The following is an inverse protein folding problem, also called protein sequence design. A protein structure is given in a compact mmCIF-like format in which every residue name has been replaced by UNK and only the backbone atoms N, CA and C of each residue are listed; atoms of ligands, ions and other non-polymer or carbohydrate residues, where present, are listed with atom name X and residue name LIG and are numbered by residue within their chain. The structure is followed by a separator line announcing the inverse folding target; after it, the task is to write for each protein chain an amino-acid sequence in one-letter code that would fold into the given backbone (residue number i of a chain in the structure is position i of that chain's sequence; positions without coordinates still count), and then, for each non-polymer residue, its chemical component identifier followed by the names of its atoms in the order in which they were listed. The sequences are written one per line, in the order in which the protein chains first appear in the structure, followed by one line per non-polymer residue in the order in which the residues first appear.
data_IF_525846689797
#
_entry.id   IF_525846689797
#
_cell.length_a   1.000
_cell.length_b   1.000
_cell.length_c   1.000
_cell.angle_alpha   90.00
_cell.angle_beta   90.00
_cell.angle_gamma   90.00
#
_symmetry.space_group_name_H-M   'P 1'
#
loop_
_entity.id
_entity.type
_entity.pdbx_description
1 polymer ?
#
# COMPACT_ATOMS: atom_id res chain seq x y z
N UNK A 1 23.62 35.85 -6.79
CA UNK A 1 21.79 35.13 -6.85
C UNK A 1 21.39 33.62 -7.18
N UNK A 2 22.74 32.75 -7.17
CA UNK A 2 22.19 31.62 -7.60
C UNK A 2 21.83 30.99 -6.10
N UNK A 3 22.92 31.17 -5.44
CA UNK A 3 22.58 30.56 -4.07
C UNK A 3 21.68 30.53 -3.27
N UNK A 4 21.13 32.37 -3.16
CA UNK A 4 19.76 32.27 -2.34
C UNK A 4 18.51 31.56 -3.09
N UNK A 5 18.47 31.78 -4.62
CA UNK A 5 17.45 30.49 -5.09
C UNK A 5 17.54 29.29 -5.06
N UNK A 6 18.50 28.40 -4.67
CA UNK A 6 19.08 27.23 -4.24
C UNK A 6 18.46 26.76 -2.89
N UNK A 7 18.45 27.95 -1.65
CA UNK A 7 17.89 27.55 -0.27
C UNK A 7 16.35 27.67 -0.26
N UNK A 8 16.09 28.26 -1.52
CA UNK A 8 14.44 28.69 -1.22
C UNK A 8 14.01 27.05 -1.80
N UNK A 9 13.90 26.32 -3.21
CA UNK A 9 13.60 25.16 -3.64
C UNK A 9 14.01 24.39 -2.79
N UNK A 10 14.72 24.17 -1.80
CA UNK A 10 14.69 22.78 -0.83
C UNK A 10 14.21 23.10 0.18
N UNK A 11 14.27 24.32 0.77
CA UNK A 11 12.76 24.73 1.96
C UNK A 11 11.13 24.33 1.12
N UNK A 12 10.87 24.78 0.45
CA UNK A 12 9.60 24.19 -0.58
C UNK A 12 9.48 23.11 -0.63
N UNK A 13 10.58 22.15 -0.94
CA UNK A 13 10.41 20.46 -1.14
C UNK A 13 10.30 19.83 0.32
N UNK A 14 11.06 20.66 1.20
CA UNK A 14 11.04 20.13 2.88
C UNK A 14 9.81 20.12 3.35
N UNK A 15 9.28 21.36 2.95
CA UNK A 15 7.70 21.96 3.58
C UNK A 15 6.71 20.63 2.97
N UNK A 16 6.75 21.19 1.28
CA UNK A 16 6.11 20.10 0.37
C UNK A 16 6.00 18.48 1.48
N UNK A 17 7.40 17.87 0.97
CA UNK A 17 7.57 16.27 1.59
C UNK A 17 7.20 16.02 3.44
N UNK A 18 7.13 16.77 4.19
CA UNK A 18 7.01 17.07 5.91
C UNK A 18 6.06 16.08 5.97
N UNK A 19 4.52 16.21 5.30
CA UNK A 19 3.75 15.12 5.42
C UNK A 19 3.67 13.56 5.06
N UNK A 20 4.59 13.44 4.37
CA UNK A 20 4.87 12.11 3.15
C UNK A 20 5.11 10.91 4.64
N UNK A 21 6.14 11.31 5.32
CA UNK A 21 6.72 10.14 6.14
C UNK A 21 5.52 9.65 7.02
N UNK A 22 4.80 10.62 7.60
CA UNK A 22 3.71 10.12 8.57
C UNK A 22 2.38 9.72 7.55
N UNK A 23 2.31 10.08 6.33
CA UNK A 23 1.09 9.55 5.65
C UNK A 23 1.46 8.13 5.01
N UNK A 24 2.37 7.76 4.73
CA UNK A 24 3.05 6.53 4.12
C UNK A 24 3.24 5.66 5.50
N UNK A 25 3.90 5.93 6.44
CA UNK A 25 3.51 5.36 7.89
C UNK A 25 2.07 4.88 8.13
N UNK A 26 1.26 5.49 8.13
CA UNK A 26 0.06 5.35 8.12
C UNK A 26 -0.79 4.14 7.57
N UNK A 27 -0.15 4.47 6.51
CA UNK A 27 -0.73 3.77 5.38
C UNK A 27 -0.31 2.30 5.54
N UNK A 28 0.98 1.97 5.78
CA UNK A 28 1.99 0.98 6.16
C UNK A 28 1.16 0.01 6.98
N UNK A 29 1.06 1.02 8.19
CA UNK A 29 0.27 0.34 9.30
C UNK A 29 -1.00 -0.09 9.15
N UNK A 30 -1.71 0.29 8.89
CA UNK A 30 -3.11 -0.16 8.54
C UNK A 30 -2.72 -1.46 7.46
N UNK A 31 -2.03 -1.02 6.18
CA UNK A 31 -2.28 -2.58 5.67
C UNK A 31 -1.52 -4.08 6.43
N UNK A 32 -0.43 -3.21 7.44
CA UNK A 32 0.00 -4.75 8.39
C UNK A 32 -1.33 -5.32 9.14
N UNK A 33 -2.03 -4.62 9.67
CA UNK A 33 -2.92 -4.49 10.79
C UNK A 33 -4.24 -5.52 10.22
N UNK A 34 -4.67 -5.34 8.85
CA UNK A 34 -5.06 -5.71 7.85
C UNK A 34 -5.00 -7.09 6.94
N UNK A 35 -3.48 -6.94 6.90
CA UNK A 35 -3.06 -8.36 6.84
C UNK A 35 -2.90 -9.49 7.85
N UNK A 36 -2.22 -8.89 9.13
CA UNK A 36 -3.00 -9.93 10.43
C UNK A 36 -3.86 -10.23 10.84
N UNK A 37 -4.79 -9.68 10.30
CA UNK A 37 -6.47 -10.07 10.87
C UNK A 37 -6.79 -10.81 9.61
N UNK A 38 -6.82 -10.73 8.00
CA UNK A 38 -7.04 -11.51 6.97
C UNK A 38 -6.33 -13.28 7.17
N UNK A 39 -4.98 -13.02 7.82
CA UNK A 39 -4.08 -13.90 8.04
C UNK A 39 -4.94 -15.13 9.43
N UNK A 40 -5.18 -14.19 10.35
CA UNK A 40 -5.88 -14.73 11.15
C UNK A 40 -7.10 -15.42 10.39
N UNK A 41 -7.93 -15.23 10.46
CA UNK A 41 -9.74 -15.54 9.39
C UNK A 41 -8.93 -16.40 8.67
N UNK A 42 -8.71 -16.17 7.81
CA UNK A 42 -7.83 -17.54 6.81
C UNK A 42 -7.33 -18.88 7.88
N UNK A 43 -6.38 -18.89 8.79
CA UNK A 43 -5.95 -19.65 9.22
C UNK A 43 -7.07 -20.57 10.33
N UNK A 44 -8.09 -19.80 10.73
CA UNK A 44 -9.26 -20.35 11.76
C UNK A 44 -9.85 -20.70 10.70
N UNK A 45 -10.37 -20.61 9.37
CA UNK A 45 -11.39 -21.26 8.30
C UNK A 45 -11.07 -22.39 8.13
N UNK A 46 -9.48 -22.38 7.40
CA UNK A 46 -8.88 -23.45 7.27
C UNK A 46 -8.83 -24.48 8.79
N UNK A 47 -9.14 -24.42 9.98
CA UNK A 47 -8.70 -25.45 10.59
C UNK A 47 -10.47 -25.62 10.57
N UNK A 48 -11.86 -24.71 10.81
CA UNK A 48 -12.93 -24.97 10.42
C UNK A 48 -13.36 -26.07 9.28
N UNK A 49 -12.70 -25.85 7.93
CA UNK A 49 -12.72 -26.95 6.95
C UNK A 49 -12.09 -28.21 6.99
N UNK A 50 -10.99 -28.05 7.47
CA UNK A 50 -10.66 -29.81 8.42
C UNK A 50 -11.31 -30.27 9.10
N UNK A 51 -11.77 -29.69 10.28
CA UNK A 51 -12.85 -30.31 11.05
C UNK A 51 -13.92 -31.00 10.39
N UNK A 52 -14.71 -30.14 9.46
CA UNK A 52 -15.73 -30.32 8.99
C UNK A 52 -15.32 -31.43 8.25
N UNK A 53 -14.58 -31.86 7.38
CA UNK A 53 -13.97 -32.27 6.36
C UNK A 53 -14.06 -34.14 6.97
N UNK A 54 -13.45 -33.68 8.62
CA UNK A 54 -12.85 -34.84 9.18
C UNK A 54 -13.81 -35.62 9.37
N UNK A 55 -15.08 -35.02 10.20
CA UNK A 55 -16.80 -35.48 10.55
C UNK A 55 -17.18 -35.95 8.99
N UNK A 56 -17.19 -35.47 7.55
CA UNK A 56 -17.93 -36.21 6.47
C UNK A 56 -17.10 -37.54 5.95
N UNK A 57 -15.79 -37.74 6.50
CA UNK A 57 -15.00 -38.55 5.97
C UNK A 57 -14.92 -39.86 6.40
N UNK A 58 -15.35 -39.53 8.27
CA UNK A 58 -16.16 -40.85 9.30
C UNK A 58 -17.50 -41.36 9.02
N UNK A 59 -18.55 -40.64 8.16
CA UNK A 59 -19.39 -41.30 7.64
C UNK A 59 -19.26 -42.38 6.99
N UNK A 60 -18.07 -41.98 5.85
CA UNK A 60 -18.25 -43.24 4.53
C UNK A 60 -17.51 -44.99 5.17
N UNK A 61 -17.04 -44.76 5.68
CA UNK A 61 -16.18 -46.04 6.62
C UNK A 61 -16.73 -46.84 7.52
N UNK A 62 -17.85 -46.84 8.49
CA UNK A 62 -18.65 -47.44 9.02
C UNK A 62 -20.20 -47.96 8.71
N UNK A 63 -20.58 -48.84 8.78
CA UNK A 63 -21.57 -49.86 8.70
C UNK A 63 -22.29 -49.44 10.09
N UNK A 64 -23.15 -48.03 10.62
CA UNK A 64 -24.01 -48.31 11.64
C UNK A 64 -25.16 -47.70 11.55
N UNK A 65 -26.42 -48.32 12.53
CA UNK A 65 -27.96 -47.91 12.68
C UNK A 65 -28.07 -46.75 12.79
N UNK A 66 -29.30 -46.21 11.74
CA UNK A 66 -30.02 -45.14 11.96
C UNK A 66 -30.27 -44.44 13.59
N UNK A 67 -30.14 -43.47 14.16
CA UNK A 67 -31.06 -42.25 14.80
C UNK A 67 -30.28 -41.30 15.20
N UNK A 68 -29.32 -40.58 14.66
CA UNK A 68 -28.47 -39.63 15.26
C UNK A 68 -28.34 -38.07 14.20
N UNK A 69 -28.75 -38.66 12.76
CA UNK A 69 -28.32 -37.78 11.79
C UNK A 69 -28.70 -36.87 11.64
N UNK A 70 -30.08 -36.17 12.03
CA UNK A 70 -30.19 -34.94 12.14
C UNK A 70 -29.30 -33.98 12.55
N UNK A 71 -29.03 -33.95 13.37
CA UNK A 71 -28.49 -32.84 14.79
C UNK A 71 -26.94 -32.34 13.97
N UNK A 72 -25.88 -33.78 13.81
CA UNK A 72 -25.05 -33.92 12.72
C UNK A 72 -24.99 -33.12 12.06
N UNK A 73 -26.33 -33.44 10.31
CA UNK A 73 -26.17 -32.85 9.54
C UNK A 73 -26.43 -31.29 9.84
N UNK A 74 -27.45 -30.90 10.69
CA UNK A 74 -27.86 -29.54 11.07
C UNK A 74 -26.50 -28.74 11.46
N UNK A 75 -25.68 -29.25 12.32
CA UNK A 75 -24.20 -28.91 12.70
C UNK A 75 -23.37 -28.60 11.57
N UNK A 76 -23.11 -29.27 10.59
CA UNK A 76 -22.36 -29.83 9.62
C UNK A 76 -22.53 -28.40 8.87
N UNK A 77 -23.89 -28.24 7.89
CA UNK A 77 -24.40 -27.35 7.26
C UNK A 77 -24.63 -25.67 7.95
N UNK A 78 -24.85 -25.66 9.09
CA UNK A 78 -24.17 -24.08 10.32
C UNK A 78 -22.77 -24.22 9.55
N UNK A 79 -21.81 -24.99 10.41
CA UNK A 79 -20.18 -24.91 10.11
C UNK A 79 -20.09 -24.11 8.86
N UNK A 80 -20.55 -25.01 7.74
CA UNK A 80 -20.32 -24.71 6.17
C UNK A 80 -20.37 -23.05 5.73
N UNK A 81 -22.03 -22.35 6.36
CA UNK A 81 -22.10 -21.30 6.62
C UNK A 81 -20.97 -20.16 7.24
N UNK A 82 -20.83 -20.74 8.19
CA UNK A 82 -19.82 -19.78 8.86
C UNK A 82 -18.72 -20.08 8.17
N UNK A 83 -17.78 -20.99 7.30
CA UNK A 83 -16.68 -20.66 6.94
C UNK A 83 -16.99 -20.10 5.81
N UNK A 84 -18.35 -20.16 4.96
CA UNK A 84 -18.43 -19.50 3.98
C UNK A 84 -18.06 -18.04 3.91
N UNK A 85 -18.94 -17.42 5.35
CA UNK A 85 -18.93 -16.35 5.34
C UNK A 85 -17.55 -15.65 6.35
N UNK A 86 -16.56 -16.66 7.19
CA UNK A 86 -15.64 -16.33 7.04
C UNK A 86 -14.49 -16.21 6.20
N UNK A 87 -14.98 -16.97 4.75
CA UNK A 87 -14.19 -16.85 3.43
C UNK A 87 -14.03 -15.15 3.10
N UNK A 88 -15.44 -15.04 3.15
CA UNK A 88 -15.73 -13.60 2.18
C UNK A 88 -15.19 -12.34 3.18
N UNK A 89 -15.37 -12.86 4.60
CA UNK A 89 -14.81 -11.59 5.37
C UNK A 89 -13.17 -11.54 5.04
N UNK A 90 -12.70 -12.53 5.11
CA UNK A 90 -11.30 -12.98 4.59
C UNK A 90 -10.32 -12.18 3.13
N UNK A 91 -11.70 -12.70 2.11
CA UNK A 91 -11.47 -12.14 0.64
C UNK A 91 -11.41 -10.29 0.89
N UNK A 92 -12.60 -10.32 1.57
CA UNK A 92 -12.47 -8.47 1.75
C UNK A 92 -11.78 -7.83 2.02
N UNK A 93 -11.11 -7.98 3.52
CA UNK A 93 -9.59 -7.73 4.35
C UNK A 93 -8.89 -7.66 3.16
N UNK A 94 -8.72 -9.11 2.32
CA UNK A 94 -7.46 -8.83 1.34
C UNK A 94 -7.48 -7.98 0.36
N UNK A 95 -8.74 -7.93 -0.05
CA UNK A 95 -9.25 -6.83 -1.04
C UNK A 95 -8.45 -5.50 -1.01
N UNK A 96 -8.75 -5.03 0.23
CA UNK A 96 -8.96 -3.55 1.27
C UNK A 96 -7.14 -3.52 0.91
N UNK A 97 -6.51 -4.40 2.01
CA UNK A 97 -5.41 -3.91 1.89
C UNK A 97 -4.40 -4.60 0.69
N UNK A 98 -5.05 -4.99 -0.56
CA UNK A 98 -4.67 -4.22 -1.47
C UNK A 98 -4.65 -2.75 -2.47
N UNK A 99 -5.79 -2.59 -2.14
CA UNK A 99 -5.85 -1.18 -2.17
C UNK A 99 -5.37 0.27 -1.57
N UNK A 100 -5.19 0.16 -0.40
CA UNK A 100 -3.84 0.75 0.47
C UNK A 100 -2.74 0.66 0.01
N UNK A 101 -2.63 -0.29 -0.11
CA UNK A 101 -0.89 -0.76 -0.84
C UNK A 101 -0.43 -0.53 -2.07
N UNK A 102 -1.76 -0.13 -2.65
CA UNK A 102 -1.94 0.50 -3.92
C UNK A 102 -1.72 2.39 -3.78
N UNK A 103 -2.47 2.33 -2.68
CA UNK A 103 -2.18 4.40 -2.23
C UNK A 103 -1.27 4.22 -1.67
N UNK A 104 -0.27 3.72 -1.11
CA UNK A 104 1.01 3.76 -0.65
C UNK A 104 1.88 3.88 -1.82
N UNK A 105 1.69 3.26 -2.50
CA UNK A 105 2.07 3.17 -4.39
C UNK A 105 2.23 4.12 -4.56
N UNK A 106 1.16 4.97 -5.28
CA UNK A 106 0.55 6.44 -5.74
C UNK A 106 0.87 6.95 -5.02
N UNK A 107 1.06 7.15 -4.10
CA UNK A 107 1.49 8.34 -2.77
C UNK A 107 3.27 8.57 -3.33
N UNK A 108 4.11 7.43 -2.96
CA UNK A 108 5.47 7.41 -3.47
C UNK A 108 5.44 7.89 -4.82
N UNK A 109 4.83 7.57 -5.95
CA UNK A 109 4.90 7.72 -7.19
C UNK A 109 4.41 9.20 -7.73
N UNK A 110 3.90 9.59 -6.66
CA UNK A 110 3.41 11.37 -7.03
C UNK A 110 4.64 12.05 -6.33
N UNK A 111 5.51 11.28 -5.37
CA UNK A 111 6.35 12.35 -4.42
C UNK A 111 7.39 12.14 -5.19
N UNK A 112 7.51 10.78 -5.90
CA UNK A 112 8.85 10.46 -6.91
C UNK A 112 8.86 11.53 -8.08
N UNK A 113 7.97 11.89 -8.62
CA UNK A 113 7.09 12.60 -9.70
C UNK A 113 8.04 13.90 -9.93
N UNK A 114 7.05 14.81 -8.62
CA UNK A 114 7.73 15.87 -8.14
C UNK A 114 9.16 16.08 -7.86
N UNK A 115 9.58 15.25 -7.51
CA UNK A 115 11.30 15.69 -7.23
C UNK A 115 11.64 15.44 -8.35
N UNK A 116 11.73 14.58 -9.68
CA UNK A 116 12.28 14.75 -10.61
C UNK A 116 11.88 16.21 -11.25
N UNK A 117 10.64 16.85 -11.42
CA UNK A 117 10.16 18.18 -12.13
C UNK A 117 11.08 19.04 -11.63
N UNK A 118 11.33 18.95 -10.05
CA UNK A 118 11.79 20.19 -9.59
C UNK A 118 13.26 20.07 -9.61
N UNK A 119 13.66 18.94 -9.62
CA UNK A 119 15.10 18.83 -10.15
C UNK A 119 15.48 19.37 -11.86
N UNK A 120 14.92 18.57 -12.09
CA UNK A 120 14.80 19.41 -13.71
C UNK A 120 14.85 20.85 -13.96
N UNK A 121 13.76 21.48 -13.46
CA UNK A 121 13.59 22.97 -13.14
C UNK A 121 14.73 23.63 -12.75
N UNK A 122 15.30 22.86 -11.54
CA UNK A 122 16.95 23.52 -11.14
C UNK A 122 17.92 23.60 -11.81
N UNK A 123 17.61 22.52 -12.69
CA UNK A 123 18.71 22.12 -13.30
C UNK A 123 18.76 22.86 -14.77
N UNK A 124 17.37 23.24 -15.01
CA UNK A 124 17.52 24.66 -16.10
C UNK A 124 17.67 26.07 -15.88
N UNK A 125 17.17 26.41 -14.38
CA UNK A 125 17.54 27.50 -13.80
C UNK A 125 19.58 28.10 -13.47
N UNK A 126 19.82 27.00 -13.25
CA UNK A 126 21.72 26.77 -13.47
C UNK A 126 21.91 27.12 -14.69
N UNK A 127 21.30 26.15 -15.53
CA UNK A 127 21.69 26.64 -17.24
C UNK A 127 21.57 28.21 -17.72
N UNK A 128 20.57 28.68 -17.30
CA UNK A 128 20.23 30.01 -18.07
C UNK A 128 20.75 30.97 -17.02
N UNK A 129 20.84 30.64 -15.15
CA UNK A 129 22.26 32.05 -14.42
C UNK A 129 23.30 31.86 -15.27
N UNK A 130 24.08 30.35 -15.69
CA UNK A 130 25.33 30.38 -16.01
C UNK A 130 25.43 31.12 -17.12
N UNK A 131 24.47 31.18 -18.59
CA UNK A 131 24.09 31.95 -19.62
C UNK A 131 24.42 33.39 -19.56
N UNK A 132 23.58 33.72 -18.58
CA UNK A 132 22.97 34.92 -17.71
C UNK A 132 24.80 35.98 -17.48
N UNK A 133 25.08 35.13 -16.74
CA UNK A 133 26.79 35.54 -16.04
C UNK A 133 27.35 35.51 -17.03
N UNK A 134 27.48 34.79 -18.49
CA UNK A 134 28.45 35.08 -19.66
C UNK A 134 28.15 36.21 -20.40
N UNK A 135 26.81 36.45 -20.46
CA UNK A 135 26.30 37.70 -21.66
C UNK A 135 26.65 38.83 -20.69
N UNK A 136 26.59 38.84 -19.74
CA UNK A 136 26.89 40.40 -18.77
C UNK A 136 28.06 40.57 -18.92
N UNK A 137 28.64 39.59 -19.25
CA UNK A 137 30.63 39.51 -18.77
C UNK A 137 30.92 40.41 -20.29
N UNK A 138 29.92 39.60 -21.48
CA UNK A 138 30.35 39.73 -22.84
C UNK A 138 29.52 41.23 -23.08
N UNK A 139 28.84 41.97 -22.55
CA UNK A 139 28.41 42.52 -22.55
C UNK A 139 29.38 43.98 -22.19
N UNK A 140 30.22 43.84 -20.79
CA UNK A 140 30.62 44.45 -20.34
C UNK A 140 31.89 44.98 -20.85
N UNK A 141 32.57 44.15 -21.45
CA UNK A 141 33.90 43.64 -21.91
C UNK A 141 33.93 44.67 -23.21
N UNK A 142 32.81 44.96 -23.94
CA UNK A 142 32.45 45.17 -25.32
C UNK A 142 32.02 46.83 -25.00
N UNK A 143 31.47 47.43 -24.03
CA UNK A 143 31.19 48.71 -23.05
C UNK A 143 32.63 49.03 -22.36
N UNK A 144 33.92 48.38 -22.47
CA UNK A 144 34.94 48.95 -22.08
C UNK A 144 35.84 48.97 -23.50
N UNK A 145 35.65 48.55 -24.98
CA UNK A 145 36.62 48.98 -25.62
C UNK A 145 35.93 49.80 -26.74
#
# INVERSE_FOLDING_TARGET
MAIARTGVYVDDYLEYASTFPAELQRLLNTVRELDERSQSLINQTRQQTKYCLGIASQKGNGNHYNNGCNDEDETIEKMRKEIESSQENALSLCTEKVLLARQAYDLIDSHVKRLDEDLNNFAEDLKQGDRGASYNLLFLTLRIL
#
